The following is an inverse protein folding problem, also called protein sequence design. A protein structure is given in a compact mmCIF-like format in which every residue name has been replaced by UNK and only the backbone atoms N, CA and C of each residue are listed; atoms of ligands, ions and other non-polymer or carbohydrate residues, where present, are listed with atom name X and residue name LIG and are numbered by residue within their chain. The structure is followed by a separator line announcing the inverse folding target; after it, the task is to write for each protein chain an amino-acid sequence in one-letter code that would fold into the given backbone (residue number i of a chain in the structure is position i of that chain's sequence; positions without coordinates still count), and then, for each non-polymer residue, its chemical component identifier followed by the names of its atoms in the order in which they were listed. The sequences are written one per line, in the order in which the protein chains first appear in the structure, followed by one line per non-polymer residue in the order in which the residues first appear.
data_IF_344238181494
#
_entry.id   IF_344238181494
#
_cell.length_a   1.000
_cell.length_b   1.000
_cell.length_c   1.000
_cell.angle_alpha   90.00
_cell.angle_beta   90.00
_cell.angle_gamma   90.00
#
_symmetry.space_group_name_H-M   'P 1'
#
loop_
_entity.id
_entity.type
_entity.pdbx_description
1 polymer ?
#
# COMPACT_ATOMS: atom_id res chain seq x y z
N UNK A 1 10.04 -21.49 66.71
CA UNK A 1 10.17 -21.13 65.19
C UNK A 1 11.61 -22.28 64.92
N UNK A 2 11.50 -22.95 63.91
CA UNK A 2 12.86 -23.71 63.86
C UNK A 2 13.45 -23.29 62.58
N UNK A 3 14.76 -22.96 62.79
CA UNK A 3 15.19 -22.65 61.29
C UNK A 3 15.14 -23.62 60.22
N UNK A 4 14.72 -24.25 59.55
CA UNK A 4 15.47 -25.13 58.67
C UNK A 4 15.94 -24.50 57.52
N UNK A 5 17.04 -24.52 57.85
CA UNK A 5 18.25 -24.49 56.96
C UNK A 5 18.34 -25.31 55.44
N UNK A 6 18.15 -24.97 54.36
CA UNK A 6 18.53 -25.20 53.23
C UNK A 6 19.45 -25.96 52.95
N UNK A 7 19.85 -26.96 53.08
CA UNK A 7 21.12 -27.46 52.82
C UNK A 7 21.32 -27.29 51.56
N UNK A 8 21.87 -26.51 50.73
CA UNK A 8 22.41 -26.92 49.21
C UNK A 8 23.16 -27.89 49.26
N UNK A 9 22.80 -29.15 48.71
CA UNK A 9 23.63 -29.95 48.50
C UNK A 9 24.20 -29.74 46.61
N UNK A 10 25.67 -29.27 46.95
CA UNK A 10 26.50 -28.78 45.83
C UNK A 10 27.91 -29.81 46.09
N UNK A 11 27.39 -31.38 45.31
CA UNK A 11 28.34 -32.20 45.30
C UNK A 11 27.85 -32.71 43.98
N UNK A 12 28.65 -32.89 43.20
CA UNK A 12 28.36 -33.41 41.82
C UNK A 12 29.22 -35.18 41.88
N UNK A 13 28.87 -36.01 40.58
CA UNK A 13 29.70 -37.04 41.03
C UNK A 13 30.75 -37.55 41.27
N UNK A 14 31.81 -36.29 41.39
CA UNK A 14 33.48 -36.13 41.92
C UNK A 14 32.90 -36.37 43.68
N UNK A 15 34.01 -37.46 43.49
CA UNK A 15 34.33 -37.63 45.24
C UNK A 15 35.66 -36.94 45.38
N UNK A 16 35.63 -36.50 46.59
CA UNK A 16 37.03 -36.52 47.20
C UNK A 16 38.25 -37.62 46.76
N UNK A 17 39.65 -37.39 46.56
CA UNK A 17 40.48 -38.69 46.20
C UNK A 17 41.47 -38.08 47.00
N UNK A 18 42.70 -38.69 47.37
CA UNK A 18 44.13 -38.63 47.98
C UNK A 18 45.27 -38.31 47.14
N UNK A 19 44.99 -38.69 45.74
CA UNK A 19 46.18 -38.51 45.22
C UNK A 19 45.70 -37.00 44.25
N UNK A 20 46.79 -36.00 43.79
CA UNK A 20 46.78 -35.25 43.34
C UNK A 20 46.94 -34.65 41.30
N UNK A 21 46.00 -34.57 40.66
CA UNK A 21 46.60 -34.67 38.88
C UNK A 21 47.44 -33.27 39.26
N UNK A 22 48.52 -34.19 37.92
CA UNK A 22 49.81 -32.83 37.84
C UNK A 22 49.00 -31.11 37.80
N UNK A 23 47.67 -31.51 37.23
CA UNK A 23 47.10 -30.23 36.66
C UNK A 23 46.69 -29.31 37.49
N UNK A 24 46.05 -29.29 39.34
CA UNK A 24 46.27 -29.15 39.96
C UNK A 24 47.32 -29.33 41.30
N UNK A 25 48.62 -29.83 41.08
CA UNK A 25 49.40 -29.40 41.76
C UNK A 25 50.04 -27.94 42.41
N UNK A 26 49.45 -27.57 42.11
CA UNK A 26 49.64 -25.67 42.48
C UNK A 26 48.32 -25.61 43.18
N UNK A 27 48.71 -24.57 44.32
CA UNK A 27 47.15 -23.90 45.16
C UNK A 27 46.23 -23.67 44.43
N UNK A 28 45.07 -23.40 45.09
CA UNK A 28 44.20 -22.76 43.97
C UNK A 28 44.33 -21.61 43.97
N UNK A 29 44.20 -21.01 42.82
CA UNK A 29 44.07 -19.64 41.91
C UNK A 29 43.14 -19.36 41.60
N UNK A 30 41.84 -20.00 41.96
CA UNK A 30 40.74 -19.37 41.53
C UNK A 30 40.07 -19.38 43.04
N UNK A 31 39.32 -17.83 43.54
CA UNK A 31 38.64 -17.53 44.79
C UNK A 31 37.41 -18.39 44.87
N UNK A 32 36.90 -19.23 46.05
CA UNK A 32 35.44 -19.11 45.74
C UNK A 32 34.09 -19.08 45.47
N UNK A 33 34.07 -17.53 45.33
CA UNK A 33 33.46 -16.33 44.61
C UNK A 33 33.43 -16.32 43.28
N UNK A 34 34.09 -16.99 42.93
CA UNK A 34 34.59 -17.04 40.86
C UNK A 34 33.97 -18.15 40.69
N UNK A 35 33.89 -18.77 41.84
CA UNK A 35 32.86 -20.45 41.31
C UNK A 35 31.53 -20.47 41.63
N UNK A 36 31.45 -19.93 42.99
CA UNK A 36 29.84 -19.93 43.21
C UNK A 36 28.84 -18.96 43.24
N UNK A 37 28.13 -19.02 43.11
CA UNK A 37 27.02 -17.89 42.74
C UNK A 37 26.96 -16.94 43.54
N UNK A 38 26.02 -15.76 43.13
CA UNK A 38 25.76 -14.85 44.71
C UNK A 38 24.68 -15.43 45.79
N UNK A 39 24.17 -14.45 46.97
CA UNK A 39 23.67 -14.43 47.38
C UNK A 39 22.19 -14.49 46.92
N UNK A 40 21.03 -15.47 46.61
CA UNK A 40 20.10 -16.05 46.85
C UNK A 40 18.94 -14.10 47.12
N UNK A 41 18.97 -13.22 47.62
CA UNK A 41 18.02 -12.43 47.97
C UNK A 41 19.06 -11.24 48.59
N UNK A 42 20.09 -11.01 48.69
CA UNK A 42 21.09 -9.90 48.54
C UNK A 42 22.01 -9.96 47.59
N UNK A 43 21.73 -10.02 46.58
CA UNK A 43 22.90 -9.93 45.61
C UNK A 43 23.04 -8.70 45.26
N UNK A 44 24.08 -8.81 44.14
CA UNK A 44 24.67 -7.54 43.86
C UNK A 44 24.08 -6.07 42.99
N UNK A 45 22.91 -6.65 42.52
CA UNK A 45 22.00 -5.95 41.52
C UNK A 45 21.01 -5.55 42.48
N UNK A 46 20.32 -6.16 43.41
CA UNK A 46 19.22 -5.74 44.57
C UNK A 46 19.91 -4.39 45.34
N UNK A 47 21.16 -5.09 45.78
CA UNK A 47 21.59 -3.73 46.75
C UNK A 47 22.05 -2.91 46.19
N UNK A 48 22.60 -2.91 44.81
CA UNK A 48 22.68 -1.65 44.40
C UNK A 48 21.35 -0.91 43.61
N UNK A 49 20.07 -1.61 43.27
CA UNK A 49 19.41 -0.80 43.31
C UNK A 49 18.80 -0.27 44.43
N UNK A 50 18.82 -0.45 45.40
CA UNK A 50 18.29 -0.20 46.82
C UNK A 50 19.45 1.12 47.25
N UNK A 51 20.66 1.37 46.75
CA UNK A 51 21.31 2.27 46.83
C UNK A 51 20.74 3.42 46.26
N UNK A 52 20.93 2.92 44.76
CA UNK A 52 20.58 4.10 43.89
C UNK A 52 19.15 4.53 43.96
N UNK A 53 18.19 4.00 44.54
CA UNK A 53 16.83 4.16 44.78
C UNK A 53 16.37 5.97 44.91
N UNK A 54 17.02 6.06 46.40
CA UNK A 54 17.09 7.46 46.82
C UNK A 54 17.20 8.98 45.37
N UNK A 55 18.48 8.50 44.18
CA UNK A 55 18.70 9.43 43.92
C UNK A 55 17.95 9.10 42.43
N UNK A 56 17.48 7.83 42.10
CA UNK A 56 16.18 7.79 40.94
C UNK A 56 14.90 8.39 41.43
N UNK A 57 14.35 7.80 42.98
CA UNK A 57 13.20 8.86 43.27
C UNK A 57 13.68 10.19 42.97
N UNK A 58 14.55 10.77 43.67
CA UNK A 58 14.73 12.22 43.69
C UNK A 58 14.44 12.93 41.75
N UNK A 59 15.20 12.17 40.77
CA UNK A 59 15.08 12.48 39.82
C UNK A 59 13.55 12.14 39.33
N UNK A 60 12.89 11.43 39.33
CA UNK A 60 11.41 10.96 38.74
C UNK A 60 10.83 12.10 39.90
N UNK A 61 10.71 12.26 41.26
CA UNK A 61 10.22 13.32 41.32
C UNK A 61 10.39 14.84 40.73
N UNK A 62 11.60 15.47 40.81
CA UNK A 62 11.70 16.64 40.42
C UNK A 62 11.28 16.10 38.24
N UNK A 63 11.56 15.67 37.83
CA UNK A 63 10.85 15.58 36.64
C UNK A 63 9.30 15.55 36.38
N UNK A 64 8.78 14.75 37.17
CA UNK A 64 7.33 15.04 37.75
C UNK A 64 6.42 15.79 38.37
N UNK A 65 7.36 16.47 39.15
CA UNK A 65 6.99 18.35 39.62
C UNK A 65 7.25 19.14 38.35
N UNK A 66 8.31 19.32 37.70
CA UNK A 66 8.44 20.20 36.49
C UNK A 66 7.54 20.13 35.32
N UNK A 67 7.30 18.97 35.44
CA UNK A 67 6.10 18.82 34.15
C UNK A 67 4.51 19.13 34.81
N UNK A 68 4.19 18.51 36.01
CA UNK A 68 3.31 19.03 36.06
C UNK A 68 2.95 20.56 36.59
N UNK A 69 4.44 21.16 37.28
CA UNK A 69 4.25 22.53 37.49
C UNK A 69 3.92 23.44 35.74
N UNK A 70 4.80 23.28 34.82
CA UNK A 70 4.86 23.51 33.65
C UNK A 70 3.52 23.23 32.74
N UNK A 71 2.25 22.00 33.02
CA UNK A 71 1.14 21.66 32.77
C UNK A 71 0.26 22.80 33.43
N UNK A 72 0.39 23.03 35.01
CA UNK A 72 -0.83 23.84 35.47
C UNK A 72 -0.02 25.56 34.83
N UNK A 73 0.77 25.69 34.64
CA UNK A 73 1.57 27.42 34.06
C UNK A 73 0.44 27.29 32.64
N UNK A 74 0.25 26.59 32.13
CA UNK A 74 -0.46 26.57 31.05
C UNK A 74 -1.89 26.72 31.24
N UNK A 75 -2.23 25.55 31.90
CA UNK A 75 -3.75 25.18 32.51
C UNK A 75 -4.73 26.46 32.94
N UNK A 76 -3.96 26.79 34.05
CA UNK A 76 -4.29 27.78 34.82
C UNK A 76 -4.90 29.01 33.84
N UNK A 77 -3.95 29.29 33.48
CA UNK A 77 -4.60 30.98 32.78
C UNK A 77 -5.56 30.83 31.66
N UNK A 78 -5.24 29.97 30.76
CA UNK A 78 -6.21 29.16 29.48
C UNK A 78 -7.83 28.78 30.73
N UNK A 79 -8.07 28.21 31.48
CA UNK A 79 -8.87 27.70 32.39
C UNK A 79 -9.48 29.31 32.98
N UNK A 80 -9.12 29.93 33.35
CA UNK A 80 -9.42 31.44 34.35
C UNK A 80 -10.17 31.81 33.00
N UNK A 81 -9.73 31.99 31.67
CA UNK A 81 -10.11 32.86 30.35
C UNK A 81 -11.95 32.40 29.91
N UNK A 82 -11.47 30.86 30.19
CA UNK A 82 -12.63 30.02 29.50
C UNK A 82 -13.94 30.22 30.81
N UNK A 83 -13.30 30.10 31.88
CA UNK A 83 -14.44 30.60 33.08
C UNK A 83 -14.77 31.92 33.20
N UNK A 84 -14.13 32.73 32.46
CA UNK A 84 -14.55 34.37 32.72
C UNK A 84 -15.31 34.54 31.48
N UNK A 85 -15.75 33.89 30.37
CA UNK A 85 -16.31 34.20 28.62
C UNK A 85 -17.13 33.21 29.24
N UNK A 86 -17.45 31.61 29.81
CA UNK A 86 -18.18 30.73 30.11
C UNK A 86 -18.16 30.12 31.18
N UNK A 87 -19.15 31.02 32.25
CA UNK A 87 -19.13 30.57 34.20
C UNK A 87 -19.56 29.72 33.76
N UNK A 88 -20.87 28.90 32.72
CA UNK A 88 -21.94 28.16 33.14
C UNK A 88 -21.41 26.69 32.12
N UNK A 89 -21.50 25.63 32.54
CA UNK A 89 -21.35 24.30 31.80
C UNK A 89 -22.26 24.29 30.15
N UNK A 90 -23.50 25.16 30.30
CA UNK A 90 -24.44 25.10 28.92
C UNK A 90 -23.49 26.23 28.22
N UNK A 91 -22.86 27.30 28.76
CA UNK A 91 -22.20 28.09 28.02
C UNK A 91 -20.62 27.50 27.38
N UNK A 92 -20.30 26.98 27.85
CA UNK A 92 -19.11 26.17 27.92
C UNK A 92 -19.52 25.03 26.77
N UNK A 93 -20.62 24.14 26.95
CA UNK A 93 -20.75 23.47 26.12
C UNK A 93 -21.53 23.98 24.53
N UNK A 94 -22.17 25.49 24.63
CA UNK A 94 -22.08 25.76 23.22
C UNK A 94 -20.76 26.49 22.48
N UNK A 95 -19.98 26.51 23.32
CA UNK A 95 -18.68 27.45 23.08
C UNK A 95 -17.81 25.93 22.57
N UNK A 96 -17.64 25.00 22.90
CA UNK A 96 -17.72 23.52 22.65
C UNK A 96 -18.26 23.12 21.48
N UNK A 97 -19.05 23.37 20.95
CA UNK A 97 -19.61 22.67 19.69
C UNK A 97 -20.03 23.90 18.87
N UNK A 98 -19.63 24.95 19.03
CA UNK A 98 -19.19 26.28 18.28
C UNK A 98 -17.45 25.67 17.68
N UNK A 99 -16.79 25.74 18.72
CA UNK A 99 -15.48 25.65 18.07
C UNK A 99 -15.11 23.83 17.26
N UNK A 100 -16.12 22.72 17.59
CA UNK A 100 -15.92 21.64 16.82
C UNK A 100 -16.70 22.12 15.03
N UNK A 101 -17.59 22.43 15.61
CA UNK A 101 -18.02 23.39 14.04
C UNK A 101 -17.15 24.16 13.26
N UNK A 102 -16.63 25.06 14.07
CA UNK A 102 -16.04 26.05 13.13
C UNK A 102 -14.36 25.39 12.76
N UNK A 103 -14.04 24.33 13.33
CA UNK A 103 -13.12 23.56 13.17
C UNK A 103 -13.25 22.57 11.75
N UNK A 104 -14.45 22.06 12.11
CA UNK A 104 -14.96 21.33 10.94
C UNK A 104 -15.30 22.06 9.60
N UNK A 105 -15.70 22.89 9.78
CA UNK A 105 -15.98 23.76 8.63
C UNK A 105 -14.55 24.10 7.65
N UNK A 106 -14.07 24.70 9.04
CA UNK A 106 -12.66 24.93 7.94
C UNK A 106 -11.75 23.98 7.31
N UNK A 107 -11.60 22.52 8.24
CA UNK A 107 -11.35 21.40 7.32
C UNK A 107 -12.02 20.90 6.33
N UNK A 108 -13.08 21.51 6.22
CA UNK A 108 -13.75 21.34 4.89
C UNK A 108 -13.34 22.13 3.71
N UNK A 109 -13.49 23.15 4.32
CA UNK A 109 -13.21 24.44 3.33
C UNK A 109 -11.84 24.16 2.98
N UNK A 110 -10.35 23.51 3.19
CA UNK A 110 -9.36 23.51 2.75
C UNK A 110 -9.51 21.58 1.95
N UNK A 111 -10.42 20.84 2.44
CA UNK A 111 -10.44 19.50 1.83
C UNK A 111 -11.22 20.09 0.80
N UNK A 112 -12.10 21.17 0.93
CA UNK A 112 -12.90 21.20 -0.72
C UNK A 112 -12.16 21.96 -1.97
N UNK A 113 -10.79 22.51 -1.40
CA UNK A 113 -9.84 23.70 -2.14
C UNK A 113 -8.87 22.14 -2.65
N UNK A 114 -8.53 21.43 -1.46
CA UNK A 114 -7.39 20.19 -2.03
C UNK A 114 -8.33 19.59 -3.15
N UNK A 115 -9.83 18.95 -2.70
CA UNK A 115 -10.72 18.09 -3.53
C UNK A 115 -10.52 18.62 -4.68
N UNK A 116 -10.49 20.12 -5.12
CA UNK A 116 -10.98 20.33 -6.52
C UNK A 116 -9.75 20.50 -7.49
N UNK A 117 -8.49 20.46 -6.71
CA UNK A 117 -6.80 19.77 -7.16
C UNK A 117 -6.78 18.73 -7.81
N UNK A 118 -7.30 17.66 -6.91
CA UNK A 118 -7.19 16.36 -7.20
C UNK A 118 -8.22 15.59 -8.14
N UNK A 119 -9.62 16.49 -8.25
CA UNK A 119 -10.62 16.39 -9.44
C UNK A 119 -10.03 17.04 -11.03
N UNK A 120 -9.56 18.27 -10.70
CA UNK A 120 -8.68 18.69 -11.90
C UNK A 120 -7.50 17.72 -12.39
N UNK A 121 -7.01 17.31 -11.49
CA UNK A 121 -6.02 16.29 -11.72
C UNK A 121 -6.43 15.08 -12.30
N UNK A 122 -7.86 14.57 -11.74
CA UNK A 122 -8.25 13.01 -12.40
C UNK A 122 -8.93 13.92 -13.96
N UNK A 123 -9.56 14.60 -13.94
CA UNK A 123 -10.30 15.18 -15.53
C UNK A 123 -9.14 15.33 -16.38
N UNK A 124 -7.99 15.82 -16.22
CA UNK A 124 -6.64 15.71 -17.26
C UNK A 124 -6.62 13.98 -17.49
N UNK A 125 -6.26 13.67 -16.52
CA UNK A 125 -6.13 11.58 -16.32
C UNK A 125 -6.95 10.91 -17.26
N UNK A 126 -8.80 11.47 -17.05
CA UNK A 126 -9.29 10.75 -18.22
C UNK A 126 -9.13 11.47 -19.55
N UNK A 127 -8.85 12.77 -19.70
CA UNK A 127 -8.99 13.42 -21.07
C UNK A 127 -7.62 12.63 -21.67
N UNK A 128 -6.50 12.66 -21.33
CA UNK A 128 -5.02 11.34 -21.79
C UNK A 128 -6.07 10.12 -21.93
N UNK A 129 -7.05 9.34 -21.31
CA UNK A 129 -7.30 8.74 -21.44
C UNK A 129 -8.44 8.40 -22.82
N UNK A 130 -9.30 9.43 -22.83
CA UNK A 130 -10.01 9.65 -24.18
C UNK A 130 -9.27 10.03 -25.67
N UNK A 131 -7.88 10.50 -25.45
CA UNK A 131 -6.62 11.21 -26.74
C UNK A 131 -6.33 9.75 -27.00
N UNK A 132 -6.10 8.71 -26.15
CA UNK A 132 -5.72 7.11 -26.16
C UNK A 132 -6.82 6.41 -26.87
N UNK A 133 -7.78 6.29 -26.36
CA UNK A 133 -8.83 6.09 -27.16
C UNK A 133 -9.37 6.42 -28.35
N UNK A 134 -9.20 8.02 -28.97
CA UNK A 134 -9.40 8.27 -30.00
C UNK A 134 -8.00 7.56 -31.13
N UNK A 135 -6.96 6.98 -30.63
CA UNK A 135 -5.66 6.45 -31.31
C UNK A 135 -6.01 4.97 -31.42
N UNK A 136 -7.29 4.73 -30.89
CA UNK A 136 -7.42 2.86 -30.47
C UNK A 136 -6.61 1.97 -29.63
N UNK A 137 -5.92 2.26 -28.79
CA UNK A 137 -4.83 2.09 -27.90
C UNK A 137 -5.69 1.15 -26.93
N UNK A 138 -7.04 1.44 -26.20
CA UNK A 138 -7.71 0.40 -25.74
C UNK A 138 -8.24 -0.64 -26.36
N UNK A 139 -8.07 -0.84 -27.83
CA UNK A 139 -9.07 -1.72 -28.84
C UNK A 139 -8.25 -3.13 -29.12
N UNK A 140 -9.01 -4.11 -29.06
CA UNK A 140 -7.97 -5.32 -29.21
C UNK A 140 -7.55 -5.65 -30.31
N UNK A 141 -6.89 -6.47 -30.49
CA UNK A 141 -6.00 -6.92 -32.18
C UNK A 141 -7.01 -6.99 -33.29
N UNK A 142 -8.43 -7.72 -32.78
CA UNK A 142 -9.82 -8.03 -33.27
C UNK A 142 -10.27 -6.84 -34.17
N UNK A 143 -10.63 -5.78 -33.00
CA UNK A 143 -11.52 -4.34 -33.16
C UNK A 143 -10.35 -3.85 -33.93
N UNK A 144 -9.23 -3.19 -33.88
CA UNK A 144 -8.14 -2.83 -34.74
C UNK A 144 -8.33 -3.65 -36.14
N UNK A 145 -8.17 -4.23 -36.60
CA UNK A 145 -8.43 -4.90 -37.76
C UNK A 145 -9.47 -5.18 -38.23
N UNK A 146 -10.79 -5.20 -37.72
CA UNK A 146 -12.09 -4.91 -38.04
C UNK A 146 -12.03 -3.47 -38.74
N UNK A 147 -11.38 -2.30 -37.88
CA UNK A 147 -11.55 -0.97 -38.25
C UNK A 147 -10.74 -0.97 -39.63
N UNK A 148 -9.83 -1.64 -39.93
CA UNK A 148 -8.88 -0.94 -40.87
C UNK A 148 -9.40 -1.98 -42.07
N UNK A 149 -9.93 -3.06 -41.89
CA UNK A 149 -10.71 -3.56 -43.11
C UNK A 149 -11.76 -3.46 -43.04
N UNK A 150 -12.84 -2.45 -42.57
CA UNK A 150 -14.00 -1.07 -43.00
C UNK A 150 -13.21 -0.27 -43.60
N UNK A 151 -12.65 0.21 -43.15
CA UNK A 151 -12.00 1.36 -43.95
C UNK A 151 -11.22 1.38 -45.03
N UNK A 152 -11.12 0.32 -45.53
CA UNK A 152 -10.11 -0.44 -46.71
C UNK A 152 -11.87 -1.29 -47.88
N UNK A 153 -12.47 -1.38 -47.27
CA UNK A 153 -14.21 -1.59 -47.61
C UNK A 153 -14.57 -0.37 -48.47
N UNK A 154 -14.63 0.40 -47.33
CA UNK A 154 -15.03 1.84 -47.88
C UNK A 154 -14.20 2.80 -48.99
N UNK A 155 -13.49 2.52 -48.74
CA UNK A 155 -12.14 3.22 -49.59
C UNK A 155 -12.52 2.34 -50.99
N UNK A 156 -12.20 1.16 -50.72
CA UNK A 156 -12.60 0.52 -52.30
C UNK A 156 -14.15 0.37 -52.92
N UNK A 157 -15.00 0.59 -52.35
CA UNK A 157 -16.18 0.74 -52.95
C UNK A 157 -16.32 1.82 -53.74
N UNK A 158 -15.60 3.23 -52.58
CA UNK A 158 -15.50 4.75 -53.36
C UNK A 158 -14.58 4.57 -54.77
N UNK A 159 -13.27 3.98 -54.72
CA UNK A 159 -13.00 4.09 -55.96
C UNK A 159 -13.69 3.41 -56.67
N UNK A 160 -14.08 2.26 -56.83
CA UNK A 160 -15.04 1.60 -57.85
C UNK A 160 -16.33 2.44 -58.21
N UNK A 161 -16.87 3.23 -57.57
CA UNK A 161 -18.31 3.88 -58.01
C UNK A 161 -17.68 4.92 -59.05
N UNK A 162 -16.66 5.42 -58.44
CA UNK A 162 -15.87 6.48 -59.19
C UNK A 162 -15.29 6.38 -60.69
N UNK A 163 -14.50 5.12 -60.68
CA UNK A 163 -14.50 4.15 -61.70
C UNK A 163 -15.38 4.19 -62.48
N UNK A 164 -17.05 3.70 -62.15
CA UNK A 164 -17.89 3.12 -62.91
C UNK A 164 -18.67 4.85 -63.16
N UNK A 165 -18.64 5.37 -62.40
CA UNK A 165 -19.40 7.08 -62.73
C UNK A 165 -18.05 7.55 -63.96
N UNK A 166 -17.11 7.68 -63.93
CA UNK A 166 -15.64 7.96 -64.56
C UNK A 166 -15.70 7.35 -65.95
N UNK A 167 -15.79 6.44 -66.10
CA UNK A 167 -16.19 4.91 -67.22
C UNK A 167 -17.31 5.62 -68.17
N UNK A 168 -18.79 5.86 -67.46
CA UNK A 168 -20.23 6.06 -67.95
C UNK A 168 -19.43 7.30 -68.67
N UNK A 169 -19.01 8.46 -68.07
CA UNK A 169 -19.44 9.98 -68.34
C UNK A 169 -17.81 10.06 -69.59
N UNK A 170 -17.17 8.88 -69.82
CA UNK A 170 -15.82 8.91 -70.93
C UNK A 170 -16.98 8.63 -72.01
N UNK A 171 -17.33 7.56 -71.17
CA UNK A 171 -18.19 7.07 -72.76
C UNK A 171 -19.09 7.47 -73.65
N UNK A 172 -20.01 8.59 -72.73
CA UNK A 172 -20.86 9.28 -73.19
C UNK A 172 -20.78 10.24 -74.06
N UNK A 173 -18.95 11.31 -73.51
CA UNK A 173 -18.66 12.18 -73.95
C UNK A 173 -17.76 12.09 -75.18
N UNK A 174 -17.50 10.27 -74.93
CA UNK A 174 -16.26 9.72 -75.69
C UNK A 174 -14.52 10.61 -75.55
N UNK A 175 -14.41 11.11 -74.56
CA UNK A 175 -13.27 11.80 -74.65
C UNK A 175 -12.30 11.25 -73.77
N UNK A 176 -11.03 10.80 -73.26
CA UNK A 176 -10.25 10.27 -72.72
C UNK A 176 -9.97 11.18 -71.48
N UNK A 177 -9.77 13.19 -72.42
CA UNK A 177 -9.68 13.75 -70.99
C UNK A 177 -10.62 13.85 -69.37
N UNK A 178 -12.00 13.36 -69.95
CA UNK A 178 -13.16 13.53 -69.11
C UNK A 178 -12.25 12.43 -68.56
N UNK A 179 -12.13 11.21 -68.85
CA UNK A 179 -11.27 10.32 -67.22
C UNK A 179 -10.21 10.67 -66.76
N UNK A 180 -9.21 11.11 -67.20
CA UNK A 180 -8.48 11.76 -66.61
C UNK A 180 -8.66 13.24 -65.61
N UNK A 181 -9.55 13.82 -65.61
CA UNK A 181 -10.38 14.57 -64.56
C UNK A 181 -10.90 14.25 -63.61
N UNK A 182 -11.26 13.05 -63.53
CA UNK A 182 -11.84 12.22 -62.46
C UNK A 182 -10.60 11.34 -61.81
N UNK A 183 -9.27 11.14 -62.42
CA UNK A 183 -8.10 10.52 -61.29
C UNK A 183 -7.49 11.64 -60.56
N UNK A 184 -7.89 12.92 -60.26
CA UNK A 184 -7.55 14.53 -59.64
C UNK A 184 -8.23 14.09 -58.89
N UNK A 185 -8.33 13.91 -57.31
CA UNK A 185 -9.78 14.17 -56.50
C UNK A 185 -9.66 15.19 -55.74
N UNK A 186 -11.01 15.65 -55.65
CA UNK A 186 -10.96 16.93 -54.84
C UNK A 186 -10.61 16.97 -53.85
N UNK A 187 -10.00 18.30 -52.93
CA UNK A 187 -9.71 17.74 -51.52
C UNK A 187 -10.93 17.40 -50.54
N UNK A 188 -11.59 17.53 -50.84
CA UNK A 188 -12.78 16.96 -50.08
C UNK A 188 -13.20 15.59 -50.32
N UNK A 189 -12.51 14.89 -50.97
CA UNK A 189 -13.41 13.72 -51.40
C UNK A 189 -11.88 12.12 -51.09
N UNK A 190 -11.05 12.77 -50.46
CA UNK A 190 -10.00 12.12 -49.94
C UNK A 190 -10.06 12.19 -48.56
N UNK A 191 -10.07 11.39 -48.11
CA UNK A 191 -10.18 11.26 -46.35
C UNK A 191 -8.49 11.46 -46.16
N UNK A 192 -8.59 12.70 -45.48
CA UNK A 192 -6.96 13.65 -45.39
C UNK A 192 -5.86 12.56 -44.24
N UNK A 193 -6.30 11.80 -43.84
CA UNK A 193 -5.39 10.87 -42.96
C UNK A 193 -5.36 9.39 -43.55
N UNK A 194 -3.56 9.31 -43.97
CA UNK A 194 -3.21 7.78 -44.29
C UNK A 194 -3.16 6.97 -42.92
N UNK A 195 -3.84 5.65 -43.17
CA UNK A 195 -3.83 4.99 -41.92
C UNK A 195 -2.21 4.47 -41.82
N UNK A 196 -1.91 4.30 -40.32
CA UNK A 196 -0.87 4.17 -40.00
C UNK A 196 -0.94 2.81 -40.27
N UNK A 197 0.63 2.42 -40.64
CA UNK A 197 1.14 1.01 -41.27
C UNK A 197 1.21 0.18 -39.78
N UNK A 198 1.14 0.70 -38.92
CA UNK A 198 1.16 -0.20 -37.51
C UNK A 198 0.47 0.78 -36.38
N UNK A 199 -0.19 -0.28 -35.67
CA UNK A 199 -1.24 0.31 -34.52
C UNK A 199 -0.28 -0.15 -33.38
N UNK A 200 -0.22 0.08 -32.42
CA UNK A 200 0.14 -0.07 -30.99
C UNK A 200 -1.45 -0.24 -30.15
N UNK A 201 -1.39 -1.07 -28.89
CA UNK A 201 -2.20 -1.19 -28.13
C UNK A 201 -1.96 -1.53 -27.39
N UNK A 202 -2.58 -1.21 -25.96
CA UNK A 202 -2.12 -1.84 -24.56
C UNK A 202 -2.11 -3.39 -24.58
N UNK A 203 -3.13 -4.17 -24.86
CA UNK A 203 -2.45 -5.73 -24.59
C UNK A 203 -1.66 -5.97 -25.26
N UNK A 204 -0.48 -5.00 -25.66
CA UNK A 204 1.11 -5.55 -26.27
C UNK A 204 1.79 -4.99 -25.08
N UNK A 205 1.30 -4.73 -24.71
CA UNK A 205 2.16 -4.34 -22.77
C UNK A 205 2.41 -5.53 -21.93
N UNK A 206 3.35 -5.94 -21.88
CA UNK A 206 3.50 -7.31 -21.16
C UNK A 206 3.45 -7.28 -19.80
N UNK A 207 2.95 -8.24 -19.22
CA UNK A 207 2.46 -8.06 -17.57
C UNK A 207 2.50 -9.65 -17.16
N UNK A 208 2.80 -9.80 -15.21
CA UNK A 208 2.72 -10.76 -14.89
C UNK A 208 4.07 -11.05 -14.13
N UNK A 209 3.67 -11.30 -12.87
CA UNK A 209 4.99 -11.76 -11.70
C UNK A 209 5.55 -12.09 -12.09
N UNK A 210 5.86 -13.74 -12.59
CA UNK A 210 6.69 -14.58 -13.13
C UNK A 210 6.82 -14.46 -14.85
N UNK A 211 6.54 -13.69 -15.29
CA UNK A 211 6.59 -13.18 -16.68
C UNK A 211 7.89 -13.13 -17.38
N UNK A 212 8.40 -13.65 -17.98
CA UNK A 212 9.86 -13.92 -18.27
C UNK A 212 10.23 -12.14 -19.41
N UNK A 213 9.11 -12.08 -20.34
CA UNK A 213 8.50 -10.82 -21.04
C UNK A 213 8.93 -9.62 -20.11
N UNK A 214 8.71 -9.81 -19.26
CA UNK A 214 8.97 -8.14 -18.21
C UNK A 214 9.91 -8.53 -16.80
N UNK A 215 10.98 -9.35 -17.03
CA UNK A 215 12.37 -9.16 -16.37
C UNK A 215 13.55 -9.06 -17.25
N UNK A 216 13.98 -7.76 -17.01
CA UNK A 216 15.22 -7.73 -17.97
C UNK A 216 16.85 -8.04 -16.77
N UNK A 217 16.71 -7.39 -15.50
CA UNK A 217 17.47 -7.79 -14.75
C UNK A 217 16.79 -7.98 -13.15
N UNK A 218 17.63 -8.68 -11.98
CA UNK A 218 16.54 -9.27 -10.94
C UNK A 218 16.99 -7.67 -10.25
N UNK A 219 15.71 -7.70 -9.80
CA UNK A 219 15.53 -6.72 -8.45
C UNK A 219 15.77 -6.84 -7.28
N UNK A 220 16.87 -6.49 -6.31
CA UNK A 220 17.75 -6.59 -4.93
C UNK A 220 15.92 -6.74 -4.30
N UNK A 221 16.40 -7.84 -3.45
CA UNK A 221 15.34 -8.05 -2.73
C UNK A 221 14.68 -7.16 -1.32
N UNK A 222 15.82 -6.00 -1.16
CA UNK A 222 15.81 -4.88 0.05
C UNK A 222 14.91 -3.60 -0.69
N UNK A 223 15.00 -3.51 -2.21
CA UNK A 223 13.72 -2.61 -3.05
C UNK A 223 12.66 -2.95 -3.18
N UNK A 224 12.36 -4.23 -3.08
CA UNK A 224 11.16 -4.94 -3.92
C UNK A 224 9.98 -5.15 -2.23
N UNK A 225 8.62 -4.65 -2.83
CA UNK A 225 7.76 -4.36 -1.62
C UNK A 225 7.58 -5.63 -0.65
N UNK A 226 7.02 -5.21 0.65
CA UNK A 226 6.38 -6.51 1.30
C UNK A 226 4.80 -7.04 0.95
N UNK A 227 4.48 -7.65 0.86
CA UNK A 227 3.10 -8.08 1.04
C UNK A 227 2.96 -8.16 2.54
N UNK A 228 1.39 -7.43 2.68
CA UNK A 228 0.90 -7.57 4.27
C UNK A 228 0.54 -8.76 4.82
N UNK A 229 1.14 -8.58 6.12
CA UNK A 229 1.04 -9.62 7.11
C UNK A 229 -0.44 -9.70 8.27
N UNK A 230 -1.05 -10.19 8.03
CA UNK A 230 -2.25 -10.87 9.21
C UNK A 230 -2.04 -11.97 9.78
N UNK A 231 -1.61 -12.04 10.79
CA UNK A 231 -1.68 -13.34 11.73
C UNK A 231 -2.46 -13.29 13.29
N UNK A 232 -3.58 -14.00 13.45
CA UNK A 232 -4.23 -13.53 14.96
C UNK A 232 -5.23 -15.64 14.65
N UNK A 233 -5.47 -15.75 15.84
CA UNK A 233 -6.09 -16.58 16.45
C UNK A 233 -7.60 -17.21 15.72
N UNK A 234 -8.05 -16.10 15.26
CA UNK A 234 -9.71 -15.60 14.61
C UNK A 234 -9.15 -15.24 13.39
N UNK A 235 -8.00 -15.04 12.33
CA UNK A 235 -7.85 -14.70 11.29
C UNK A 235 -6.54 -14.79 10.85
N UNK A 236 -6.61 -14.90 9.61
CA UNK A 236 -4.83 -14.98 9.02
C UNK A 236 -5.45 -14.26 7.61
N UNK A 237 -3.94 -13.99 6.56
CA UNK A 237 -4.38 -13.50 5.60
C UNK A 237 -2.89 -14.40 4.79
N UNK A 238 -2.30 -15.46 4.96
CA UNK A 238 -1.53 -16.61 4.58
C UNK A 238 -2.05 -17.85 4.38
N UNK A 239 -3.37 -18.14 4.48
CA UNK A 239 -4.09 -19.66 4.33
C UNK A 239 -4.69 -19.33 2.65
N UNK A 240 -4.26 -17.76 2.01
CA UNK A 240 -4.62 -18.18 0.47
C UNK A 240 -4.54 -16.90 0.02
N UNK A 241 -4.14 -16.53 -0.93
CA UNK A 241 -3.87 -15.41 -2.05
C UNK A 241 -4.87 -14.87 -2.88
N UNK A 242 -4.96 -13.80 -2.70
CA UNK A 242 -5.86 -12.83 -3.87
C UNK A 242 -5.58 -12.41 -5.39
N UNK A 243 -3.76 -12.98 -5.24
CA UNK A 243 -3.31 -12.18 -6.71
C UNK A 243 -2.72 -10.65 -6.86
N UNK A 244 -2.95 -10.34 -7.83
CA UNK A 244 -2.60 -8.37 -7.76
C UNK A 244 -3.83 -7.90 -8.30
N UNK A 245 -3.71 -7.11 -8.59
CA UNK A 245 -4.83 -6.14 -9.07
C UNK A 245 -5.40 -6.68 -10.16
N UNK A 246 -4.84 -7.14 -11.22
CA UNK A 246 -5.15 -7.80 -13.11
C UNK A 246 -5.32 -8.84 -12.70
N UNK A 247 -4.53 -9.86 -12.28
CA UNK A 247 -4.15 -11.28 -12.23
C UNK A 247 -4.64 -11.85 -10.78
N UNK A 248 -6.36 -11.57 -11.14
CA UNK A 248 -6.58 -11.76 -9.50
C UNK A 248 -6.60 -13.22 -9.53
N UNK A 249 -6.87 -13.64 -8.01
CA UNK A 249 -7.43 -15.30 -8.09
C UNK A 249 -8.13 -15.57 -6.80
N UNK A 250 -8.89 -16.34 -6.99
CA UNK A 250 -9.80 -17.04 -5.37
C UNK A 250 -8.72 -17.48 -4.41
N UNK A 251 -9.14 -16.61 -3.13
CA UNK A 251 -8.29 -16.75 -2.20
C UNK A 251 -8.71 -18.24 -1.64
N UNK A 252 -9.85 -19.11 -1.64
CA UNK A 252 -10.43 -20.50 -1.65
C UNK A 252 -9.95 -21.43 -2.07
N UNK A 253 -9.79 -22.48 -1.85
CA UNK A 253 -9.40 -23.87 -2.45
C UNK A 253 -10.40 -24.80 -3.21
N UNK A 254 -10.57 -25.22 -3.79
CA UNK A 254 -11.62 -25.90 -4.67
C UNK A 254 -12.70 -26.47 -4.24
N UNK A 255 -12.24 -26.93 -2.90
CA UNK A 255 -13.35 -28.13 -1.82
C UNK A 255 -14.85 -26.73 -1.05
N UNK A 256 -14.01 -25.55 -1.26
CA UNK A 256 -14.43 -24.47 -0.07
C UNK A 256 -15.68 -23.13 -0.85
N UNK A 257 -14.86 -23.72 -2.45
CA UNK A 257 -15.42 -22.76 -2.81
C UNK A 257 -16.98 -23.14 -3.30
N UNK A 258 -17.59 -24.06 -3.24
CA UNK A 258 -18.97 -23.69 -3.01
C UNK A 258 -19.72 -23.31 -2.02
N UNK A 259 -18.77 -23.49 -0.80
CA UNK A 259 -19.24 -23.25 0.37
C UNK A 259 -18.73 -21.57 0.86
N UNK A 260 -18.57 -20.75 0.09
CA UNK A 260 -17.79 -19.42 0.18
C UNK A 260 -18.78 -19.25 1.59
N UNK A 261 -20.14 -18.67 1.67
CA UNK A 261 -21.13 -18.11 2.46
C UNK A 261 -20.62 -19.03 4.08
N UNK A 262 -20.31 -20.06 4.13
CA UNK A 262 -20.26 -20.94 5.53
C UNK A 262 -19.02 -19.43 6.27
N UNK A 263 -17.74 -19.05 5.33
CA UNK A 263 -16.59 -18.21 5.46
C UNK A 263 -16.57 -16.87 5.98
N UNK A 264 -18.39 -15.83 5.47
CA UNK A 264 -18.36 -14.90 5.55
C UNK A 264 -19.17 -14.08 6.54
N UNK A 265 -18.94 -13.61 7.55
CA UNK A 265 -19.69 -12.71 8.47
C UNK A 265 -21.16 -12.21 7.47
N UNK A 266 -21.11 -11.83 6.77
CA UNK A 266 -21.80 -10.71 6.00
C UNK A 266 -21.60 -11.13 4.41
N UNK A 267 -23.02 -12.35 3.91
CA UNK A 267 -22.79 -12.60 2.01
C UNK A 267 -24.00 -11.61 1.60
N UNK A 268 -23.26 -11.06 0.80
CA UNK A 268 -24.46 -10.17 -0.70
C UNK A 268 -24.51 -11.27 -1.60
N UNK A 269 -25.42 -11.94 -2.23
CA UNK A 269 -25.44 -12.12 -3.55
C UNK A 269 -25.54 -11.75 -4.60
N UNK A 270 -25.12 -12.17 -5.83
CA UNK A 270 -25.00 -11.50 -6.96
C UNK A 270 -26.33 -11.29 -7.41
N UNK A 271 -26.71 -10.68 -8.58
CA UNK A 271 -28.16 -10.37 -9.03
C UNK A 271 -28.36 -11.36 -9.88
N UNK A 272 -29.38 -12.01 -10.45
CA UNK A 272 -29.08 -12.69 -11.92
C UNK A 272 -30.67 -12.38 -12.57
#
# INVERSE_FOLDING_TARGET
MIRVSIRRLAGGSAKPHWGEPPKHRWQPFLLDRMHYGEHPTYNGFVLLMRNLRPKIEKILSSTFSTLSSMSFSVYNPVKKVVLRHNPDIRYQFVALTAFFLTTRAITHYYGSVYQGLVDLGNMLMLGAADDLNEQGFWNSKAEDKQEREKYFEKEQNRLNKLWESALERATESKSFEELCSHVVPRHYEVPTGVVPPVSWRFNMIQYGKDNEDSHTFDTPSHEQPLRSLALNFTYNNLSGDWGDYINRQDNKGPLMRPARQMFTDIFIPGTK
#
